data_IF_494536573618
#
_entry.id   IF_494536573618
#
_cell.length_a   1.000
_cell.length_b   1.000
_cell.length_c   1.000
_cell.angle_alpha   90.00
_cell.angle_beta   90.00
_cell.angle_gamma   90.00
#
_symmetry.space_group_name_H-M   'P 1'
#
loop_
_entity.id
_entity.type
_entity.pdbx_description
1 polymer ?
#
# COMPACT_ATOMS: atom_id res chain seq x y z
N UNK A 1 -12.47 9.96 4.95
CA UNK A 1 -13.06 9.72 3.62
C UNK A 1 -12.95 8.18 4.26
N UNK A 2 -13.97 7.45 3.58
CA UNK A 2 -14.17 6.31 3.68
C UNK A 2 -13.48 5.83 1.87
N UNK A 3 -12.56 5.02 1.59
CA UNK A 3 -12.04 4.67 -0.22
C UNK A 3 -12.38 3.20 0.25
N UNK A 4 -13.14 2.94 -0.68
CA UNK A 4 -13.25 1.29 -1.36
C UNK A 4 -12.52 1.29 -2.54
N UNK A 5 -11.45 -0.27 -2.56
CA UNK A 5 -10.58 -0.10 -3.47
C UNK A 5 -11.91 -1.47 -4.37
N UNK A 6 -11.85 -1.11 -5.70
CA UNK A 6 -12.33 -1.77 -7.20
C UNK A 6 -12.02 -3.16 -7.23
N UNK A 7 -10.41 -3.34 -6.64
CA UNK A 7 -9.80 -4.66 -7.04
C UNK A 7 -9.09 -5.10 -5.90
N UNK A 8 -8.51 -6.20 -5.87
CA UNK A 8 -8.19 -7.12 -4.77
C UNK A 8 -6.01 -6.66 -4.91
N UNK A 9 -5.92 -6.55 -6.16
CA UNK A 9 -4.34 -5.84 -6.65
C UNK A 9 -4.28 -4.40 -6.27
N UNK A 10 -3.57 -4.32 -5.14
CA UNK A 10 -3.40 -2.81 -5.02
C UNK A 10 -2.93 -1.99 -5.30
N UNK A 11 -1.82 -2.36 -6.74
CA UNK A 11 -1.73 -1.40 -7.44
C UNK A 11 -1.94 -1.78 -9.11
N UNK A 12 -3.68 -2.12 -9.05
CA UNK A 12 -4.08 -2.10 -10.24
C UNK A 12 -5.79 -2.00 -9.76
N UNK A 13 -5.68 -0.37 -9.71
CA UNK A 13 -7.14 -0.85 -8.66
C UNK A 13 -7.70 0.77 -8.46
N UNK A 14 -8.81 0.94 -8.42
CA UNK A 14 -9.43 2.28 -8.01
C UNK A 14 -10.14 2.49 -6.80
N UNK A 15 -9.53 4.13 -6.11
CA UNK A 15 -10.48 4.19 -4.92
C UNK A 15 -11.31 5.04 -5.30
N UNK A 16 -12.62 4.27 -4.59
CA UNK A 16 -13.41 5.21 -4.51
C UNK A 16 -14.05 5.35 -2.95
N UNK A 17 -14.95 6.89 -3.04
CA UNK A 17 -15.12 7.07 -2.16
C UNK A 17 -16.96 6.60 -1.67
N UNK A 18 -16.57 6.21 -0.73
CA UNK A 18 -18.19 5.51 -0.36
C UNK A 18 -19.49 6.41 -0.12
N UNK A 19 -19.00 7.44 0.43
CA UNK A 19 -20.03 8.24 0.69
C UNK A 19 -20.41 8.78 -0.39
N UNK A 20 -19.83 9.11 -1.39
CA UNK A 20 -20.05 10.09 -2.73
C UNK A 20 -20.07 9.33 -3.85
N UNK A 21 -19.56 7.70 -3.84
CA UNK A 21 -19.45 7.48 -5.21
C UNK A 21 -18.21 7.91 -6.03
N UNK A 22 -17.98 9.02 -5.74
CA UNK A 22 -16.53 9.87 -7.20
C UNK A 22 -14.86 8.65 -6.83
N UNK A 23 -14.18 8.76 -7.98
CA UNK A 23 -13.32 8.51 -7.87
C UNK A 23 -12.51 9.36 -6.91
N UNK A 24 -11.60 9.13 -5.83
CA UNK A 24 -10.63 9.66 -5.51
C UNK A 24 -9.27 9.57 -5.88
N UNK A 25 -8.77 8.53 -6.30
CA UNK A 25 -7.53 7.56 -6.81
C UNK A 25 -7.78 6.38 -7.95
N UNK A 26 -6.72 6.42 -8.69
CA UNK A 26 -6.57 5.15 -9.55
C UNK A 26 -5.13 4.85 -9.93
N UNK A 27 -4.95 3.53 -9.61
CA UNK A 27 -3.80 2.87 -9.61
C UNK A 27 -3.50 2.35 -10.88
N UNK A 28 -2.44 2.22 -11.20
CA UNK A 28 -2.32 1.22 -12.52
C UNK A 28 -0.70 0.90 -12.72
N UNK A 29 -0.30 -0.25 -12.70
CA UNK A 29 1.05 -0.52 -12.88
C UNK A 29 1.32 -1.27 -14.31
N UNK A 30 2.08 -0.45 -14.80
CA UNK A 30 2.31 -0.90 -16.14
C UNK A 30 3.67 -1.42 -16.40
N UNK A 31 4.17 -2.96 -17.23
CA UNK A 31 5.44 -3.34 -17.03
C UNK A 31 6.17 -2.26 -18.79
N UNK A 32 7.02 -1.52 -18.42
CA UNK A 32 8.06 -0.62 -19.55
C UNK A 32 8.99 -1.59 -19.95
N UNK A 33 8.80 -1.56 -21.27
CA UNK A 33 9.95 -2.10 -22.16
C UNK A 33 10.75 -1.42 -22.40
N UNK A 34 12.06 -0.76 -22.11
CA UNK A 34 13.15 0.18 -22.54
C UNK A 34 13.90 0.17 -24.12
N UNK A 35 13.74 0.96 -24.79
CA UNK A 35 14.88 0.73 -26.30
C UNK A 35 16.06 -0.32 -26.01
N UNK A 36 16.44 -0.73 -24.71
CA UNK A 36 17.72 -1.27 -24.53
C UNK A 36 17.30 -2.21 -24.21
N UNK A 37 17.34 -3.64 -25.27
CA UNK A 37 16.87 -4.84 -25.83
C UNK A 37 17.23 -5.45 -24.07
N UNK A 38 16.21 -5.46 -23.14
CA UNK A 38 16.41 -6.61 -22.23
C UNK A 38 15.35 -5.88 -20.68
N UNK A 39 15.68 -4.28 -20.58
CA UNK A 39 15.28 -4.00 -19.23
C UNK A 39 13.58 -4.21 -19.47
N UNK A 40 13.49 -4.97 -18.22
CA UNK A 40 12.08 -4.90 -18.21
C UNK A 40 11.79 -4.03 -16.55
N UNK A 41 11.24 -2.79 -16.52
CA UNK A 41 10.60 -1.95 -15.49
C UNK A 41 9.22 -2.06 -15.34
N UNK A 42 8.94 -1.95 -14.47
CA UNK A 42 7.64 -1.96 -13.92
C UNK A 42 7.45 -0.35 -13.36
N UNK A 43 6.47 0.14 -13.66
CA UNK A 43 5.78 1.79 -13.26
C UNK A 43 4.66 1.62 -12.38
N UNK A 44 4.40 1.86 -10.97
CA UNK A 44 3.10 2.28 -10.93
C UNK A 44 3.03 3.50 -11.13
N UNK A 45 1.37 4.27 -11.45
CA UNK A 45 1.14 5.74 -11.61
C UNK A 45 0.21 5.55 -10.58
N UNK A 46 -0.03 7.17 -9.79
CA UNK A 46 -1.24 7.11 -8.93
C UNK A 46 -1.91 8.34 -9.75
N UNK A 47 -2.80 8.47 -9.91
CA UNK A 47 -3.98 9.48 -10.33
C UNK A 47 -5.09 9.64 -9.51
N UNK A 48 -5.14 11.39 -9.60
CA UNK A 48 -6.35 11.98 -8.62
C UNK A 48 -7.49 11.60 -9.87
N UNK A 49 -8.81 11.67 -8.92
CA UNK A 49 -10.12 11.91 -9.64
C UNK A 49 -9.93 12.83 -11.11
N UNK A 50 -9.43 13.92 -11.22
CA UNK A 50 -9.25 14.62 -12.06
C UNK A 50 -8.64 13.61 -13.39
N UNK A 51 -7.69 13.02 -12.88
CA UNK A 51 -6.55 12.02 -14.31
C UNK A 51 -5.41 12.75 -13.94
N UNK A 52 -4.81 13.96 -13.44
CA UNK A 52 -3.83 13.96 -13.01
C UNK A 52 -2.88 13.28 -12.13
N UNK A 53 -1.48 12.95 -12.65
CA UNK A 53 -0.46 12.11 -12.06
C UNK A 53 -0.27 12.92 -10.99
N UNK A 54 -0.29 12.15 -9.62
CA UNK A 54 0.07 12.79 -8.14
C UNK A 54 0.98 11.81 -7.63
N UNK A 55 1.33 10.73 -8.27
CA UNK A 55 2.33 10.23 -7.49
C UNK A 55 2.81 8.99 -8.45
N UNK A 56 4.09 8.46 -8.59
CA UNK A 56 4.73 7.35 -9.54
C UNK A 56 5.81 6.58 -8.81
N UNK A 57 5.95 5.16 -8.98
CA UNK A 57 6.37 4.30 -8.44
C UNK A 57 7.42 3.53 -9.20
N UNK A 58 8.64 3.72 -9.63
CA UNK A 58 9.62 3.02 -10.09
C UNK A 58 9.65 1.83 -9.73
N UNK A 59 10.21 0.21 -9.80
CA UNK A 59 9.96 -0.75 -9.43
C UNK A 59 11.09 -1.39 -10.12
N UNK A 60 12.29 -1.78 -9.39
CA UNK A 60 13.11 -3.02 -9.43
C UNK A 60 13.20 -4.80 -9.00
N UNK A 61 12.44 -5.50 -9.40
CA UNK A 61 11.66 -6.29 -8.78
C UNK A 61 10.72 -6.13 -8.46
N UNK A 62 10.56 -6.39 -6.69
CA UNK A 62 9.40 -6.38 -5.59
C UNK A 62 9.74 -5.06 -4.86
N UNK A 63 11.09 -4.43 -5.40
CA UNK A 63 11.29 -3.39 -4.65
C UNK A 63 11.43 -1.80 -5.40
N UNK A 64 10.67 -1.21 -4.43
CA UNK A 64 10.75 0.50 -5.15
C UNK A 64 12.16 1.18 -5.17
N UNK A 65 12.17 1.17 -6.47
CA UNK A 65 13.54 1.84 -6.64
C UNK A 65 13.61 3.58 -7.19
N UNK A 66 12.43 4.15 -7.56
CA UNK A 66 11.98 5.58 -7.29
C UNK A 66 10.57 5.58 -6.92
N UNK A 67 10.22 6.97 -6.01
CA UNK A 67 9.14 6.93 -5.83
C UNK A 67 9.13 8.51 -6.05
N UNK A 68 8.56 9.23 -7.28
CA UNK A 68 8.24 10.64 -7.03
C UNK A 68 6.39 10.84 -6.63
N UNK A 69 6.26 11.72 -5.07
CA UNK A 69 5.30 12.20 -4.81
C UNK A 69 4.77 13.87 -5.51
N UNK A 70 3.35 14.27 -6.07
CA UNK A 70 3.56 15.19 -6.99
C UNK A 70 4.60 16.10 -7.74
N UNK A 71 5.44 16.97 -7.49
CA UNK A 71 6.49 17.79 -7.91
C UNK A 71 8.10 17.00 -7.12
N UNK A 72 8.03 16.33 -6.18
CA UNK A 72 9.29 15.85 -5.50
C UNK A 72 9.22 14.64 -5.60
N UNK A 73 10.47 14.16 -5.97
CA UNK A 73 11.50 12.78 -6.03
C UNK A 73 11.90 12.84 -4.78
N UNK A 74 11.31 11.86 -3.82
CA UNK A 74 11.69 11.20 -2.51
C UNK A 74 12.85 10.60 -2.76
N UNK A 75 12.78 9.25 -3.95
CA UNK A 75 13.99 8.22 -3.71
C UNK A 75 13.46 6.55 -3.38
N UNK A 76 13.92 6.48 -2.60
CA UNK A 76 13.63 4.62 -2.36
C UNK A 76 12.70 4.69 -0.96
N UNK A 77 12.69 3.45 -0.26
CA UNK A 77 12.25 3.27 1.28
C UNK A 77 12.62 4.25 2.15
N UNK A 78 13.79 3.88 2.14
CA UNK A 78 14.60 4.70 3.08
C UNK A 78 14.69 6.51 3.09
N UNK A 79 14.45 7.01 1.97
CA UNK A 79 13.91 8.40 2.37
C UNK A 79 12.56 8.62 2.02
N UNK A 80 11.92 7.88 1.82
CA UNK A 80 10.43 7.97 1.73
C UNK A 80 9.39 7.68 3.53
N UNK A 81 10.40 6.71 4.25
CA UNK A 81 10.22 6.86 5.65
C UNK A 81 11.24 8.10 6.78
N UNK A 82 11.74 8.82 6.16
CA UNK A 82 12.81 9.36 6.61
C UNK A 82 13.84 8.20 7.84
N UNK A 83 14.11 7.13 7.76
CA UNK A 83 14.58 6.54 8.75
C UNK A 83 14.89 5.62 8.48
N UNK A 84 16.36 5.36 8.87
CA UNK A 84 17.51 4.15 8.65
C UNK A 84 17.27 2.78 9.59
N UNK A 85 16.66 3.17 10.41
CA UNK A 85 16.09 2.64 11.78
C UNK A 85 15.21 2.17 11.60
N UNK A 86 14.43 1.09 11.12
CA UNK A 86 12.76 0.40 11.43
C UNK A 86 12.93 -0.25 12.96
N UNK A 87 12.21 -0.05 14.11
CA UNK A 87 11.91 -0.40 15.08
C UNK A 87 10.92 -1.88 14.65
N UNK A 88 11.56 -3.05 15.10
CA UNK A 88 10.92 -4.35 14.53
C UNK A 88 10.81 -4.26 16.14
N UNK A 89 9.49 -5.09 16.69
CA UNK A 89 9.00 -5.22 18.18
C UNK A 89 8.31 -6.74 17.15
N UNK A 90 8.38 -7.87 18.44
CA UNK A 90 7.85 -9.06 18.08
C UNK A 90 6.87 -9.69 17.02
N UNK A 91 5.98 -8.60 17.14
CA UNK A 91 4.82 -8.91 16.61
C UNK A 91 4.09 -7.62 15.86
N UNK A 92 5.00 -6.46 15.85
CA UNK A 92 4.61 -5.31 14.78
C UNK A 92 5.85 -4.52 14.77
N UNK A 93 5.27 -3.71 13.73
CA UNK A 93 6.65 -2.96 12.95
C UNK A 93 6.16 -1.53 12.84
N UNK A 94 6.90 -0.62 13.42
CA UNK A 94 6.49 0.40 14.04
C UNK A 94 7.40 1.86 12.85
N UNK A 95 7.28 2.42 12.03
CA UNK A 95 7.88 3.26 11.25
C UNK A 95 7.21 4.72 11.29
N UNK A 96 8.23 6.16 11.95
CA UNK A 96 7.49 7.63 11.81
C UNK A 96 7.80 7.83 10.11
N UNK A 97 6.71 8.27 10.76
CA UNK A 97 6.44 9.60 8.86
C UNK A 97 7.29 10.33 9.04
N UNK A 98 7.82 10.36 7.02
CA UNK A 98 8.34 11.86 6.55
C UNK A 98 8.64 12.94 6.99
N UNK A 99 6.84 12.81 7.42
CA UNK A 99 6.71 14.80 7.00
C UNK A 99 6.14 15.18 8.59
N UNK A 100 6.04 13.51 9.68
CA UNK A 100 6.21 14.61 11.05
C UNK A 100 6.51 13.12 11.62
N UNK A 101 7.11 13.45 12.62
CA UNK A 101 7.58 12.69 13.51
C UNK A 101 6.44 12.04 14.87
N UNK A 102 6.03 12.65 14.85
CA UNK A 102 4.85 12.47 15.78
C UNK A 102 2.85 11.85 15.36
N UNK A 103 3.49 11.47 13.90
CA UNK A 103 2.62 10.32 13.25
C UNK A 103 3.43 9.01 12.91
N UNK A 104 2.98 8.11 13.57
CA UNK A 104 3.59 6.80 13.03
C UNK A 104 2.89 5.67 13.12
N UNK A 105 3.04 5.53 11.62
CA UNK A 105 2.71 3.81 11.19
C UNK A 105 3.11 2.80 12.19
N UNK A 106 1.58 1.97 12.01
CA UNK A 106 1.92 0.53 12.84
C UNK A 106 0.84 -0.29 11.86
N UNK A 107 1.89 -1.76 11.82
CA UNK A 107 1.85 -2.56 11.40
C UNK A 107 1.60 -3.53 11.86
N UNK A 108 1.04 -4.46 11.83
CA UNK A 108 0.65 -5.79 12.69
C UNK A 108 0.29 -7.15 11.54
N UNK A 109 0.40 -8.39 11.60
CA UNK A 109 -0.47 -9.54 10.57
C UNK A 109 -1.37 -8.86 10.66
N UNK A 110 -2.69 -8.53 11.09
CA UNK A 110 -4.00 -8.59 11.33
C UNK A 110 -4.24 -6.51 10.85
N UNK A 111 -4.01 -6.03 11.26
CA UNK A 111 -3.52 -4.39 11.05
C UNK A 111 -2.51 -3.98 10.67
N UNK A 112 -2.71 -2.56 10.04
CA UNK A 112 -2.65 -1.40 9.19
C UNK A 112 -3.05 -0.30 9.59
N UNK A 113 -2.01 1.23 10.10
CA UNK A 113 -3.04 2.15 10.97
C UNK A 113 -1.59 3.31 10.50
N UNK A 114 -2.47 4.27 10.84
CA UNK A 114 -1.41 5.50 10.75
C UNK A 114 -1.84 6.10 12.49
N UNK A 115 -1.08 6.43 13.43
CA UNK A 115 -1.46 6.91 14.64
C UNK A 115 -1.23 8.16 14.70
N UNK A 116 -1.21 9.25 14.90
CA UNK A 116 -1.03 10.29 15.71
C UNK A 116 -0.69 10.49 17.53
N UNK A 117 -0.05 10.05 17.42
CA UNK A 117 0.67 10.18 18.64
C UNK A 117 0.26 10.82 20.02
N UNK A 118 0.20 12.04 19.97
CA UNK A 118 -0.26 13.13 20.91
C UNK A 118 -1.03 12.80 21.34
N UNK A 119 -2.22 12.76 20.08
CA UNK A 119 -3.69 12.62 20.56
C UNK A 119 -4.20 10.96 20.60
N UNK A 120 -3.69 10.39 20.18
CA UNK A 120 -4.14 9.18 20.08
C UNK A 120 -5.21 8.54 19.40
N UNK A 121 -5.03 9.34 17.82
CA UNK A 121 -6.19 9.07 17.19
C UNK A 121 -5.78 8.43 16.19
N UNK A 122 -6.41 7.61 15.16
CA UNK A 122 -5.58 6.91 14.08
C UNK A 122 -6.47 7.95 12.91
N UNK A 123 -5.56 8.25 12.15
CA UNK A 123 -5.61 9.02 11.05
C UNK A 123 -5.52 8.51 9.89
N UNK A 124 -5.09 7.35 9.47
CA UNK A 124 -5.28 6.21 8.35
C UNK A 124 -5.14 4.78 8.83
N UNK A 125 -6.49 3.96 8.19
CA UNK A 125 -6.61 2.70 8.91
C UNK A 125 -7.16 1.85 7.70
N UNK A 126 -6.27 0.92 6.97
CA UNK A 126 -6.76 -0.30 6.21
C UNK A 126 -7.03 -1.89 6.79
N UNK A 127 -8.82 -1.48 6.15
CA UNK A 127 -9.19 -2.70 6.13
C UNK A 127 -9.21 -4.00 5.56
N UNK A 128 -8.82 -5.13 5.54
CA UNK A 128 -8.92 -5.99 4.98
C UNK A 128 -10.13 -7.09 5.05
N UNK A 129 -10.64 -7.71 4.00
CA UNK A 129 -11.72 -8.56 4.15
C UNK A 129 -13.02 -7.68 4.99
N UNK A 130 -13.46 -6.66 4.51
CA UNK A 130 -14.45 -5.97 5.17
C UNK A 130 -15.64 -6.76 4.80
N UNK A 131 -16.63 -6.92 5.27
CA UNK A 131 -17.96 -6.94 4.93
C UNK A 131 -18.35 -5.62 4.07
N UNK A 132 -19.08 -5.32 3.54
CA UNK A 132 -19.84 -4.38 2.54
C UNK A 132 -21.02 -3.71 3.90
N UNK A 133 -19.97 -2.69 4.07
CA UNK A 133 -20.60 -1.53 5.09
C UNK A 133 -20.96 -2.05 6.30
N UNK A 134 -20.64 -2.61 7.23
CA UNK A 134 -20.91 -2.09 8.81
C UNK A 134 -19.47 -2.86 9.30
N UNK A 135 -18.14 -2.23 9.36
CA UNK A 135 -17.25 -2.42 10.54
C UNK A 135 -16.66 -3.73 11.74
N UNK A 136 -16.93 -5.00 11.21
CA UNK A 136 -16.80 -6.00 11.55
C UNK A 136 -16.14 -7.22 10.34
N UNK A 137 -15.22 -7.56 10.83
CA UNK A 137 -14.33 -8.58 10.02
C UNK A 137 -15.34 -9.84 9.14
N UNK A 138 -14.74 -9.71 8.02
CA UNK A 138 -15.55 -10.74 7.20
C UNK A 138 -15.45 -12.25 7.46
N UNK A 139 -16.53 -13.39 7.88
CA UNK A 139 -16.48 -14.85 8.28
C UNK A 139 -15.14 -15.04 7.13
N UNK A 140 -15.22 -15.00 6.59
CA UNK A 140 -14.51 -15.71 5.43
C UNK A 140 -12.96 -14.90 4.87
N UNK A 141 -11.42 -15.78 5.35
CA UNK A 141 -10.26 -14.88 3.97
C UNK A 141 -10.88 -14.76 2.99
N UNK A 142 -10.00 -13.82 2.36
CA UNK A 142 -10.17 -13.64 0.61
C UNK A 142 -11.70 -13.47 0.29
N UNK A 143 -12.95 -13.06 1.28
CA UNK A 143 -14.13 -12.62 1.21
C UNK A 143 -14.54 -11.34 1.54
N UNK A 144 -15.02 -10.40 0.68
CA UNK A 144 -14.74 -8.77 1.33
C UNK A 144 -13.99 -7.33 0.42
N UNK A 145 -14.21 -6.70 0.78
CA UNK A 145 -13.85 -5.82 -0.04
C UNK A 145 -12.68 -5.05 0.85
N UNK A 146 -11.65 -4.35 0.13
CA UNK A 146 -10.51 -3.82 1.26
C UNK A 146 -10.93 -2.41 0.89
N UNK A 147 -11.04 -1.64 1.97
CA UNK A 147 -11.35 0.09 2.59
C UNK A 147 -9.99 0.39 2.84
N UNK A 148 -9.58 1.84 2.88
CA UNK A 148 -8.80 3.07 3.41
C UNK A 148 -9.97 4.09 4.01
N UNK A 149 -9.46 4.08 5.17
CA UNK A 149 -10.23 4.78 5.86
C UNK A 149 -9.11 5.93 6.06
N UNK A 150 -9.32 6.83 6.11
CA UNK A 150 -8.58 8.22 5.73
C UNK A 150 -9.18 9.62 6.68
N UNK A 151 -8.56 10.10 7.72
CA UNK A 151 -9.35 11.26 8.66
C UNK A 151 -8.72 12.40 8.29
N UNK A 152 -9.63 13.06 8.35
CA UNK A 152 -8.60 14.61 7.62
C UNK A 152 -7.65 14.89 8.61
N UNK A 153 -6.52 15.02 8.36
CA UNK A 153 -5.07 15.94 8.94
C UNK A 153 -5.49 16.99 9.12
N UNK A 154 -4.86 17.32 10.35
CA UNK A 154 -4.38 18.59 11.06
C UNK A 154 -4.03 19.38 9.75
N UNK A 155 -3.85 20.61 9.45
CA UNK A 155 -3.29 21.63 8.77
C UNK A 155 -2.52 21.33 7.47
N UNK A 156 -3.27 20.21 6.60
CA UNK A 156 -2.87 19.96 5.47
C UNK A 156 -1.13 19.24 5.48
N UNK A 157 -1.33 19.14 6.41
CA UNK A 157 0.63 18.04 7.10
C UNK A 157 1.28 17.19 5.81
N UNK A 158 0.32 16.56 5.16
CA UNK A 158 0.53 15.52 4.44
C UNK A 158 -0.54 15.17 3.43
N UNK A 159 -0.47 15.62 2.07
CA UNK A 159 -1.42 15.82 1.02
C UNK A 159 -1.85 13.79 0.99
N UNK A 160 -3.31 13.65 0.83
CA UNK A 160 -3.77 12.20 0.62
C UNK A 160 -3.00 11.07 -0.08
N UNK A 161 -2.68 11.45 -1.41
CA UNK A 161 -1.53 10.68 -2.25
C UNK A 161 0.00 10.34 -1.25
N UNK A 162 0.37 10.87 -0.37
CA UNK A 162 1.42 10.41 0.50
C UNK A 162 1.48 9.58 1.30
N UNK A 163 0.12 9.73 2.49
CA UNK A 163 -0.82 9.01 3.30
C UNK A 163 -1.18 7.36 2.30
N UNK A 164 -1.57 7.46 0.95
CA UNK A 164 -1.72 6.14 0.17
C UNK A 164 -0.31 5.82 -0.30
N UNK A 165 0.48 6.26 -0.53
CA UNK A 165 1.97 5.78 -1.28
C UNK A 165 2.53 5.12 0.39
N UNK A 166 2.67 5.89 1.26
CA UNK A 166 3.39 5.08 2.80
C UNK A 166 2.94 3.42 2.65
N UNK A 167 1.10 3.97 2.88
CA UNK A 167 0.71 3.17 3.60
C UNK A 167 0.87 1.71 2.75
N UNK A 168 0.77 1.93 1.37
CA UNK A 168 0.76 0.80 0.38
C UNK A 168 2.86 0.06 0.48
N UNK A 169 3.38 0.85 0.23
CA UNK A 169 4.89 0.63 1.18
C UNK A 169 5.11 0.05 2.17
N UNK A 170 4.40 0.61 3.40
CA UNK A 170 4.16 -0.73 4.78
C UNK A 170 3.44 -1.66 4.44
N UNK A 171 2.39 -1.51 3.53
CA UNK A 171 1.72 -3.21 3.37
C UNK A 171 2.76 -4.35 2.74
N UNK A 172 3.64 -3.82 1.75
CA UNK A 172 4.36 -4.80 0.92
C UNK A 172 5.83 -5.04 2.15
N UNK A 173 6.18 -4.26 3.22
CA UNK A 173 6.95 -4.83 4.16
C UNK A 173 6.34 -5.33 5.47
N UNK A 174 4.88 -5.71 5.06
CA UNK A 174 4.35 -6.07 6.74
C UNK A 174 4.04 -7.30 6.19
N UNK A 175 3.53 -7.38 4.74
CA UNK A 175 3.72 -8.65 4.23
C UNK A 175 4.85 -9.63 4.65
N UNK A 176 5.92 -8.68 3.87
CA UNK A 176 7.52 -9.86 3.78
C UNK A 176 7.32 -10.21 5.29
N UNK A 177 6.92 -9.25 6.22
CA UNK A 177 7.69 -9.08 8.19
C UNK A 177 6.83 -10.55 8.66
N UNK A 178 5.69 -10.88 8.25
CA UNK A 178 4.25 -11.44 9.10
C UNK A 178 4.54 -12.78 8.06
N UNK A 179 4.71 -12.93 6.79
CA UNK A 179 4.77 -14.43 5.81
C UNK A 179 3.46 -14.11 5.30
N UNK A 180 2.75 -12.89 5.00
CA UNK A 180 1.54 -12.94 4.44
C UNK A 180 1.41 -12.97 3.13
N UNK A 181 0.25 -13.57 2.31
CA UNK A 181 0.36 -13.66 1.06
C UNK A 181 1.29 -12.35 0.39
N UNK A 182 1.71 -12.73 -0.69
CA UNK A 182 2.61 -11.54 -1.32
C UNK A 182 1.95 -11.27 -2.18
N UNK A 183 1.90 -9.62 -2.50
CA UNK A 183 1.17 -9.36 -4.15
C UNK A 183 1.65 -10.02 -5.31
N UNK A 184 0.73 -10.41 -5.83
CA UNK A 184 1.03 -10.90 -7.14
C UNK A 184 1.24 -9.98 -8.12
N UNK A 185 1.91 -8.93 -8.20
CA UNK A 185 1.94 -7.68 -9.79
C UNK A 185 1.77 -9.20 -10.52
N UNK A 186 0.68 -9.18 -11.29
CA UNK A 186 0.49 -10.22 -12.28
C UNK A 186 1.65 -10.81 -13.19
N UNK A 187 1.69 -12.02 -13.11
CA UNK A 187 2.89 -12.47 -13.55
C UNK A 187 2.23 -12.81 -14.75
N UNK A 188 3.35 -12.32 -16.05
CA UNK A 188 3.36 -13.07 -17.31
C UNK A 188 2.63 -14.62 -17.33
N UNK A 189 0.81 -14.96 -17.45
CA UNK A 189 0.72 -15.95 -17.19
C UNK A 189 1.41 -17.08 -17.31
N UNK A 190 2.30 -17.56 -17.74
CA UNK A 190 3.52 -18.76 -17.51
C UNK A 190 3.92 -19.05 -16.26
N UNK A 191 4.18 -17.61 -15.53
CA UNK A 191 5.05 -17.79 -14.47
C UNK A 191 4.02 -18.16 -13.01
N UNK A 192 2.62 -17.97 -13.32
CA UNK A 192 1.42 -18.19 -12.25
C UNK A 192 1.52 -19.68 -11.70
N UNK A 193 1.84 -20.98 -12.84
CA UNK A 193 2.13 -22.27 -12.83
C UNK A 193 2.81 -23.16 -11.94
N UNK A 194 4.39 -21.65 -12.43
CA UNK A 194 5.66 -22.40 -11.49
C UNK A 194 5.62 -21.79 -10.04
N UNK A 195 4.53 -20.68 -9.74
CA UNK A 195 4.64 -20.55 -7.95
C UNK A 195 3.95 -21.65 -7.57
N UNK A 196 2.70 -22.12 -7.99
CA UNK A 196 1.85 -22.96 -7.36
C UNK A 196 3.11 -24.59 -7.02
N UNK A 197 4.14 -24.69 -7.70
CA UNK A 197 4.61 -26.00 -7.42
C UNK A 197 5.80 -25.56 -6.50
N UNK A 198 6.63 -24.23 -5.76
CA UNK A 198 7.79 -24.08 -4.77
C UNK A 198 6.80 -23.21 -3.38
N UNK A 199 5.67 -23.52 -3.22
CA UNK A 199 4.84 -23.34 -1.95
C UNK A 199 5.27 -24.84 -1.39
N UNK A 200 6.04 -24.28 -0.23
CA UNK A 200 6.31 -25.68 0.38
C UNK A 200 5.15 -26.03 1.33
N UNK A 201 5.18 -27.40 1.29
CA UNK A 201 3.85 -28.03 1.64
C UNK A 201 4.17 -27.52 3.32
N UNK A 202 2.83 -26.94 4.24
CA UNK A 202 2.78 -26.74 5.63
C UNK A 202 3.32 -28.07 6.20
N UNK A 203 4.60 -28.63 7.27
CA UNK A 203 4.28 -29.70 7.70
C UNK A 203 3.48 -28.62 9.22
N UNK A 204 2.27 -29.62 9.48
CA UNK A 204 1.41 -29.54 10.35
C UNK A 204 2.18 -30.53 11.19
N UNK A 205 2.43 -29.66 12.54
CA UNK A 205 2.86 -30.00 14.05
C UNK A 205 1.22 -30.36 14.63
#
# INVERSE_FOLDING_TARGET
MLLKFTSEDLFDTELVDVATGQLAFRLSTAVLTGPSAGLVRRETEIRDGAGAIVATIGWKGRSPESITLLDESVGGLVELFASSTIQFIPKEISIPTRFDTEYLWTATPDSLYLLDYDSDTRMAQLHMHAPALKATHAPLPGRGAVYLELSPHPQGLAPPVEILVTLLMLDILRRGRFNLTPYAFAPPSRFRKAWARIRPRRNTI
#
